data_IF_816706356438
#
_entry.id   IF_816706356438
#
_cell.length_a   1.000
_cell.length_b   1.000
_cell.length_c   1.000
_cell.angle_alpha   90.00
_cell.angle_beta   90.00
_cell.angle_gamma   90.00
#
_symmetry.space_group_name_H-M   'P 1'
#
loop_
_entity.id
_entity.type
_entity.pdbx_description
1 polymer ?
#
# COMPACT_ATOMS: atom_id res chain seq x y z
N UNK A 1 -31.99 1.10 43.30
CA UNK A 1 -30.94 1.10 43.15
C UNK A 1 -30.25 1.40 42.35
N UNK A 2 -29.99 2.98 41.63
CA UNK A 2 -29.46 2.99 40.60
C UNK A 2 -28.08 3.35 40.08
N UNK A 3 -27.11 2.78 39.67
CA UNK A 3 -25.78 3.37 39.25
C UNK A 3 -25.80 4.55 38.78
N UNK A 4 -24.68 5.39 39.04
CA UNK A 4 -24.29 6.51 38.38
C UNK A 4 -23.20 6.08 37.74
N UNK A 5 -23.27 6.49 36.48
CA UNK A 5 -21.78 5.80 35.46
C UNK A 5 -21.35 7.29 35.22
N UNK A 6 -20.29 7.78 35.65
CA UNK A 6 -19.68 9.11 35.29
C UNK A 6 -19.09 9.19 33.42
N UNK A 7 -19.07 10.70 33.50
CA UNK A 7 -18.96 10.50 31.71
C UNK A 7 -17.52 10.65 30.95
N UNK A 8 -17.21 10.50 29.80
CA UNK A 8 -15.91 10.17 29.42
C UNK A 8 -14.93 11.62 29.28
N UNK A 9 -13.78 11.26 29.67
CA UNK A 9 -12.64 12.09 29.71
C UNK A 9 -12.07 12.79 28.13
N UNK A 10 -12.08 13.60 27.82
CA UNK A 10 -12.14 14.07 26.30
C UNK A 10 -10.61 14.03 26.07
N UNK A 11 -10.11 13.50 25.18
CA UNK A 11 -8.55 12.67 24.80
C UNK A 11 -8.21 14.34 24.16
N UNK A 12 -6.88 14.67 24.53
CA UNK A 12 -6.31 16.00 24.17
C UNK A 12 -5.68 15.97 22.41
N UNK A 13 -6.10 16.32 21.74
CA UNK A 13 -5.52 16.77 20.38
C UNK A 13 -4.54 17.51 20.10
N UNK A 14 -3.10 16.17 19.83
CA UNK A 14 -1.88 16.71 19.55
C UNK A 14 -1.14 17.40 18.13
N UNK A 15 -1.82 18.52 18.00
CA UNK A 15 -1.30 19.66 17.00
C UNK A 15 0.18 19.83 17.27
N UNK A 16 0.74 19.46 16.46
CA UNK A 16 1.86 19.78 15.92
C UNK A 16 2.45 21.06 15.26
N UNK A 17 2.80 22.17 15.34
CA UNK A 17 3.32 23.30 14.34
C UNK A 17 4.07 23.76 13.71
N UNK A 18 3.97 23.57 12.49
CA UNK A 18 5.36 23.96 11.58
C UNK A 18 5.95 25.17 11.72
N UNK A 19 7.26 24.57 11.18
CA UNK A 19 8.10 25.68 10.55
C UNK A 19 8.96 26.50 11.49
N UNK A 20 10.43 26.81 11.25
CA UNK A 20 11.03 28.35 11.49
C UNK A 20 12.42 27.98 10.41
N UNK A 21 12.37 28.50 9.67
CA UNK A 21 13.79 29.25 8.59
C UNK A 21 14.84 30.11 9.57
N UNK A 22 15.77 29.56 9.10
CA UNK A 22 17.34 30.05 9.56
C UNK A 22 18.20 30.16 8.42
N UNK A 23 18.18 30.96 8.10
CA UNK A 23 19.06 32.09 6.71
C UNK A 23 20.24 32.33 7.23
N UNK A 24 21.50 31.72 7.21
CA UNK A 24 23.01 31.98 7.62
C UNK A 24 23.62 31.90 6.47
N UNK A 25 23.81 33.17 5.33
CA UNK A 25 25.29 33.24 4.77
C UNK A 25 26.36 33.89 5.13
N UNK A 26 27.35 33.57 5.22
CA UNK A 26 28.92 34.13 4.90
C UNK A 26 30.27 33.67 4.02
N UNK A 27 31.33 34.22 3.78
CA UNK A 27 31.90 33.70 3.20
C UNK A 27 32.95 33.05 2.34
N UNK A 28 33.61 33.08 1.06
CA UNK A 28 35.14 32.76 0.70
C UNK A 28 35.86 32.16 1.90
N UNK A 29 36.99 31.26 0.91
CA UNK A 29 38.26 31.24 0.51
C UNK A 29 39.13 29.79 0.50
N UNK A 30 39.46 30.03 -0.64
CA UNK A 30 40.75 29.43 -1.00
C UNK A 30 41.10 27.48 -0.71
N UNK A 31 41.54 27.33 -2.01
CA UNK A 31 42.82 26.06 -1.81
C UNK A 31 42.41 24.48 -1.17
N UNK A 32 42.84 23.89 -2.34
CA UNK A 32 43.41 22.50 -1.85
C UNK A 32 42.81 21.08 -3.05
N UNK A 33 44.02 20.71 -3.41
CA UNK A 33 43.51 18.98 -4.19
C UNK A 33 43.31 17.87 -3.54
N UNK A 34 42.52 17.20 -3.93
CA UNK A 34 42.50 16.00 -3.53
C UNK A 34 41.45 15.73 -2.34
N UNK A 35 40.50 15.52 -2.62
CA UNK A 35 39.28 14.09 -1.84
C UNK A 35 38.83 13.36 -2.74
N UNK A 36 38.95 12.07 -2.31
CA UNK A 36 38.83 10.41 -2.93
C UNK A 36 37.51 10.76 -3.77
N UNK A 37 37.52 10.31 -4.73
CA UNK A 37 35.76 9.87 -5.39
C UNK A 37 35.62 8.61 -4.45
N UNK A 38 34.44 9.08 -3.15
CA UNK A 38 34.16 7.56 -2.53
C UNK A 38 32.51 7.59 -3.44
N UNK A 39 32.86 5.77 -3.96
CA UNK A 39 31.26 5.85 -4.61
C UNK A 39 30.31 6.13 -4.15
N UNK A 40 29.35 6.82 -4.36
CA UNK A 40 28.06 7.04 -4.21
C UNK A 40 27.45 5.49 -4.01
N UNK A 41 27.56 5.11 -3.70
CA UNK A 41 26.77 3.50 -2.96
C UNK A 41 25.26 4.10 -2.57
N UNK A 42 24.31 4.78 -3.27
CA UNK A 42 22.72 4.73 -2.61
C UNK A 42 22.24 5.95 -3.29
N UNK A 43 22.16 6.46 -4.32
CA UNK A 43 20.93 6.44 -5.53
C UNK A 43 20.06 5.63 -5.29
N UNK A 44 18.84 5.16 -4.81
CA UNK A 44 18.08 4.48 -5.26
C UNK A 44 17.93 4.36 -6.50
N UNK A 45 17.57 3.35 -6.75
CA UNK A 45 16.94 3.31 -8.11
C UNK A 45 15.88 4.01 -8.19
N UNK A 46 15.86 5.10 -9.05
CA UNK A 46 14.54 5.26 -9.37
C UNK A 46 13.97 4.59 -10.42
N UNK A 47 13.18 3.71 -9.78
CA UNK A 47 11.65 3.03 -10.67
C UNK A 47 11.51 3.09 -12.01
N UNK A 48 12.31 3.14 -12.69
CA UNK A 48 11.96 4.15 -14.12
C UNK A 48 10.34 2.95 -14.53
N UNK A 49 9.26 3.90 -14.96
CA UNK A 49 8.10 3.60 -15.56
C UNK A 49 8.78 1.88 -16.42
N UNK A 50 8.10 0.86 -15.95
CA UNK A 50 8.78 -0.70 -16.26
C UNK A 50 8.38 -0.25 -17.77
N UNK A 51 9.81 -0.41 -18.55
CA UNK A 51 9.90 -0.24 -20.09
C UNK A 51 9.49 -1.39 -21.10
N UNK A 52 8.79 -2.49 -19.80
CA UNK A 52 7.72 -3.35 -20.72
C UNK A 52 6.07 -3.33 -20.59
N UNK A 53 6.04 -2.43 -20.35
CA UNK A 53 4.42 -2.12 -19.89
C UNK A 53 4.02 -1.77 -21.61
N UNK A 54 3.17 -2.84 -21.85
CA UNK A 54 2.00 -2.41 -23.42
C UNK A 54 1.71 -1.48 -23.41
N UNK A 55 1.15 -0.77 -24.44
CA UNK A 55 1.23 0.98 -24.81
C UNK A 55 -0.12 0.69 -24.81
N UNK A 56 -1.22 -0.03 -24.83
CA UNK A 56 -2.42 -0.26 -24.00
C UNK A 56 -2.75 0.04 -22.66
N UNK A 57 -1.39 0.00 -21.82
CA UNK A 57 -1.52 0.10 -20.81
C UNK A 57 -1.64 1.62 -19.68
N UNK A 58 -0.75 2.64 -20.79
CA UNK A 58 -0.05 4.50 -20.91
C UNK A 58 -1.48 4.94 -21.29
N UNK A 59 -2.34 4.43 -21.96
CA UNK A 59 -3.67 4.82 -22.58
C UNK A 59 -4.87 4.61 -21.69
N UNK A 60 -5.01 3.95 -20.41
CA UNK A 60 -5.68 3.68 -19.98
C UNK A 60 -5.81 4.70 -18.24
N UNK A 61 -6.70 5.49 -18.57
CA UNK A 61 -7.20 6.04 -17.21
C UNK A 61 -7.26 5.50 -15.91
N UNK A 62 -6.89 3.97 -15.83
CA UNK A 62 -6.64 3.31 -14.36
C UNK A 62 -6.29 1.93 -14.80
N UNK A 63 -5.34 1.20 -14.45
CA UNK A 63 -4.72 0.23 -14.51
C UNK A 63 -6.18 -1.24 -13.94
N UNK A 64 -5.31 -2.22 -14.81
CA UNK A 64 -6.51 -3.73 -14.86
C UNK A 64 -6.56 -3.69 -13.22
N UNK A 65 -8.06 -4.51 -12.76
CA UNK A 65 -8.03 -5.23 -11.86
C UNK A 65 -6.94 -5.81 -10.95
N UNK A 66 -6.29 -6.28 -10.11
CA UNK A 66 -5.36 -7.03 -9.90
C UNK A 66 -6.05 -8.72 -10.14
N UNK A 67 -5.67 -9.49 -10.82
CA UNK A 67 -5.42 -11.23 -10.58
C UNK A 67 -5.81 -12.03 -9.61
N UNK A 68 -6.95 -12.14 -9.18
CA UNK A 68 -7.73 -12.80 -8.26
C UNK A 68 -7.01 -13.85 -7.79
N UNK A 69 -5.74 -14.68 -8.51
CA UNK A 69 -5.16 -15.89 -8.51
C UNK A 69 -3.84 -15.66 -7.56
N UNK A 70 -3.58 -14.21 -8.05
CA UNK A 70 -2.50 -13.59 -6.83
C UNK A 70 -2.90 -13.31 -5.59
N UNK A 71 -4.16 -12.97 -4.94
CA UNK A 71 -4.68 -13.14 -3.90
C UNK A 71 -5.48 -14.02 -3.13
N UNK A 72 -4.86 -14.30 -1.87
CA UNK A 72 -5.85 -16.11 -1.05
C UNK A 72 -5.90 -15.12 -0.08
N UNK A 73 -7.39 -15.37 0.51
CA UNK A 73 -8.27 -15.17 1.61
C UNK A 73 -8.47 -16.44 2.39
N UNK A 74 -7.92 -16.52 3.48
CA UNK A 74 -8.11 -17.96 4.47
C UNK A 74 -9.09 -17.57 5.63
N UNK A 75 -10.32 -17.63 5.45
CA UNK A 75 -11.34 -17.10 6.23
C UNK A 75 -11.44 -17.58 8.04
N UNK A 76 -10.86 -19.04 7.89
CA UNK A 76 -10.00 -19.90 9.51
C UNK A 76 -9.42 -18.73 9.94
N UNK A 77 -8.28 -18.13 9.62
CA UNK A 77 -7.09 -17.51 10.06
C UNK A 77 -7.57 -16.15 10.02
N UNK A 78 -8.25 -15.46 9.05
CA UNK A 78 -8.35 -13.84 8.71
C UNK A 78 -7.04 -13.57 7.81
N UNK A 79 -6.52 -14.27 6.91
CA UNK A 79 -5.49 -13.98 6.92
C UNK A 79 -5.80 -13.89 5.47
N UNK A 80 -4.86 -12.52 4.77
CA UNK A 80 -5.07 -12.65 3.53
C UNK A 80 -3.67 -12.62 3.19
N UNK A 81 -3.27 -13.06 1.81
CA UNK A 81 -2.23 -13.75 1.31
C UNK A 81 -2.02 -12.80 0.06
N UNK A 82 -1.29 -12.23 -0.20
CA UNK A 82 -0.85 -10.95 -1.50
C UNK A 82 0.85 -11.60 -2.45
N UNK A 83 0.30 -11.96 -3.27
CA UNK A 83 1.42 -12.82 -3.85
C UNK A 83 2.65 -12.08 -4.86
N UNK A 84 3.86 -11.85 -5.07
CA UNK A 84 4.47 -11.05 -5.51
C UNK A 84 4.00 -10.69 -6.63
N UNK A 85 4.10 -9.03 -7.23
CA UNK A 85 3.71 -8.31 -8.33
C UNK A 85 4.76 -8.14 -9.38
N UNK A 86 4.45 -8.38 -10.44
CA UNK A 86 5.92 -8.17 -11.41
C UNK A 86 5.76 -6.25 -11.38
N UNK A 87 7.25 -6.25 -11.25
CA UNK A 87 7.69 -5.09 -11.39
C UNK A 87 8.06 -4.27 -9.81
N UNK A 88 8.19 -3.22 -10.17
CA UNK A 88 8.10 -1.96 -8.48
C UNK A 88 6.38 -1.98 -7.77
N UNK A 89 5.76 -2.75 -8.55
CA UNK A 89 4.47 -2.70 -8.11
C UNK A 89 4.34 -2.89 -6.57
N UNK A 90 2.74 -2.05 -5.88
CA UNK A 90 2.82 -2.39 -4.48
C UNK A 90 1.61 -3.07 -4.20
N UNK A 91 1.23 -3.48 -3.37
CA UNK A 91 -0.39 -4.31 -2.68
C UNK A 91 -0.83 -2.55 -1.43
N UNK A 92 -1.93 -2.88 -2.23
CA UNK A 92 -2.39 -1.37 -1.60
C UNK A 92 -3.96 -2.48 -0.38
N UNK A 93 -3.93 -2.19 0.97
CA UNK A 93 -5.39 -2.68 1.25
C UNK A 93 -6.02 -1.32 1.62
N UNK A 94 -7.34 -0.93 1.59
CA UNK A 94 -7.87 0.07 1.74
C UNK A 94 -9.06 -0.60 3.59
N UNK A 95 -8.96 -0.61 4.75
CA UNK A 95 -9.84 -0.73 5.56
C UNK A 95 -10.79 0.24 5.84
N UNK A 96 -12.45 -0.62 6.20
CA UNK A 96 -13.23 0.28 6.24
C UNK A 96 -13.21 1.93 6.78
N UNK A 97 -13.53 2.33 6.90
CA UNK A 97 -13.20 3.86 6.97
C UNK A 97 -11.96 4.38 7.07
N UNK A 98 -11.52 4.48 6.04
CA UNK A 98 -10.17 4.78 5.33
C UNK A 98 -10.51 5.15 4.00
N UNK A 99 -9.67 6.98 3.95
CA UNK A 99 -10.12 7.56 2.74
C UNK A 99 -8.86 6.84 1.78
N UNK A 100 -7.92 6.33 1.73
CA UNK A 100 -6.82 5.74 1.31
C UNK A 100 -5.75 4.30 1.63
N UNK A 101 -5.86 3.67 0.69
CA UNK A 101 -5.16 2.25 1.34
C UNK A 101 -3.77 2.44 1.63
N UNK A 102 -2.90 1.69 2.46
CA UNK A 102 -1.84 1.83 3.33
C UNK A 102 -0.98 0.28 2.36
N UNK A 103 0.37 0.49 2.33
CA UNK A 103 1.23 -0.37 1.89
C UNK A 103 1.05 -1.38 2.75
N UNK A 104 0.47 -3.13 1.76
CA UNK A 104 0.35 -4.18 2.40
C UNK A 104 1.83 -5.23 2.68
N UNK A 105 2.00 -5.53 3.52
CA UNK A 105 2.90 -6.64 3.72
C UNK A 105 2.22 -8.22 3.02
N UNK A 106 3.04 -9.05 2.41
CA UNK A 106 2.45 -10.23 1.60
C UNK A 106 1.54 -10.97 2.43
N UNK A 107 1.65 -10.67 3.24
CA UNK A 107 0.44 -11.24 4.80
C UNK A 107 -0.06 -10.39 5.41
N UNK A 108 -1.22 -9.91 5.25
CA UNK A 108 -2.13 -9.11 6.22
C UNK A 108 -3.44 -9.85 6.70
N UNK A 109 -3.10 -9.72 8.25
CA UNK A 109 -4.41 -10.04 8.81
C UNK A 109 -5.64 -9.12 8.93
N UNK A 110 -6.70 -9.95 8.28
CA UNK A 110 -7.96 -8.93 8.69
C UNK A 110 -8.38 -8.94 10.19
N UNK A 111 -8.79 -7.74 10.74
CA UNK A 111 -9.39 -8.01 12.06
C UNK A 111 -10.74 -8.44 12.00
N UNK A 112 -11.09 -9.38 12.83
CA UNK A 112 -12.12 -10.06 13.35
C UNK A 112 -13.44 -9.18 13.20
N UNK A 113 -14.61 -9.99 12.50
CA UNK A 113 -15.82 -8.72 12.52
C UNK A 113 -15.55 -7.46 11.61
N UNK A 114 -14.42 -7.26 10.45
CA UNK A 114 -14.57 -6.30 9.63
C UNK A 114 -15.21 -6.62 8.69
N UNK A 115 -15.93 -6.25 8.01
CA UNK A 115 -17.19 -6.62 6.58
C UNK A 115 -16.54 -6.61 5.91
N UNK A 116 -16.05 -7.75 5.02
CA UNK A 116 -15.22 -8.19 3.94
C UNK A 116 -15.41 -7.61 2.37
N UNK A 117 -16.94 -7.18 2.42
CA UNK A 117 -17.37 -6.12 1.48
C UNK A 117 -16.77 -4.81 1.12
N UNK A 118 -16.22 -4.21 2.49
CA UNK A 118 -15.19 -3.10 2.48
C UNK A 118 -14.42 -3.07 2.73
N UNK A 119 -13.48 -4.39 2.66
CA UNK A 119 -11.78 -4.33 2.45
C UNK A 119 -11.58 -4.33 1.11
N UNK A 120 -11.14 -3.44 0.95
CA UNK A 120 -10.62 -3.26 -0.61
C UNK A 120 -9.19 -3.71 -0.94
N UNK A 121 -8.77 -4.66 -1.64
CA UNK A 121 -7.09 -4.75 -2.14
C UNK A 121 -7.14 -4.44 -3.64
N UNK A 122 -5.98 -3.80 -3.85
CA UNK A 122 -5.28 -3.11 -5.21
C UNK A 122 -4.13 -2.97 -5.18
N UNK A 123 -3.56 -2.41 -5.97
CA UNK A 123 -1.80 -2.77 -6.25
C UNK A 123 -1.91 -0.62 -6.77
N UNK A 124 -0.62 -0.66 -6.35
CA UNK A 124 -0.14 0.73 -7.03
C UNK A 124 1.58 0.68 -7.55
N UNK A 125 1.41 1.00 -9.17
CA UNK A 125 2.72 1.10 -9.68
C UNK A 125 3.33 2.36 -9.33
N UNK A 126 4.66 2.29 -8.77
CA UNK A 126 5.68 3.92 -8.83
C UNK A 126 5.17 4.73 -10.19
N UNK A 127 4.45 5.96 -9.87
CA UNK A 127 4.78 6.80 -11.29
C UNK A 127 3.41 6.58 -11.91
N UNK A 128 2.57 5.88 -11.50
CA UNK A 128 1.65 5.73 -11.95
C UNK A 128 0.38 5.76 -11.21
N UNK A 129 -1.06 5.40 -11.76
CA UNK A 129 -2.50 5.66 -10.71
C UNK A 129 -2.95 4.23 -10.35
N UNK A 130 -3.60 4.12 -9.52
CA UNK A 130 -4.18 3.04 -8.69
C UNK A 130 -4.52 1.56 -9.46
N UNK A 131 -4.74 0.92 -9.24
CA UNK A 131 -5.67 -0.08 -10.06
C UNK A 131 -7.56 0.11 -9.74
N UNK A 132 -7.82 -0.87 -10.63
CA UNK A 132 -9.13 -1.04 -9.78
C UNK A 132 -9.16 -1.82 -8.33
N UNK A 133 -9.83 -1.96 -7.77
CA UNK A 133 -9.95 -2.27 -6.69
C UNK A 133 -11.18 -3.11 -6.36
N UNK A 134 -10.34 -4.33 -5.82
CA UNK A 134 -11.15 -5.45 -5.63
C UNK A 134 -11.84 -5.78 -4.24
N UNK A 135 -13.00 -6.42 -3.77
CA UNK A 135 -13.15 -6.58 -2.04
C UNK A 135 -12.78 -7.58 -1.54
N UNK A 136 -12.26 -8.19 -0.53
CA UNK A 136 -12.10 -9.01 0.11
C UNK A 136 -13.09 -10.18 0.08
N UNK A 137 -14.46 -9.85 0.25
CA UNK A 137 -15.41 -10.92 -0.14
C UNK A 137 -15.17 -11.16 -1.72
N UNK A 138 -15.56 -10.40 -2.52
CA UNK A 138 -14.97 -11.05 -4.33
C UNK A 138 -13.75 -12.15 -4.29
N UNK A 139 -13.04 -12.04 -3.51
CA UNK A 139 -11.43 -12.62 -3.39
C UNK A 139 -12.14 -14.27 -3.16
N UNK A 140 -12.75 -14.26 -1.90
CA UNK A 140 -13.46 -15.22 -1.70
C UNK A 140 -14.45 -16.01 -2.37
N UNK A 141 -15.09 -15.28 -3.11
CA UNK A 141 -16.28 -15.79 -3.85
C UNK A 141 -15.28 -16.50 -5.15
N UNK A 142 -14.43 -15.50 -5.82
CA UNK A 142 -13.28 -16.01 -6.88
C UNK A 142 -12.90 -17.26 -6.74
N UNK A 143 -11.92 -16.98 -5.50
CA UNK A 143 -11.18 -18.32 -4.82
C UNK A 143 -12.35 -19.68 -4.93
N UNK A 144 -13.28 -19.79 -4.50
CA UNK A 144 -14.17 -20.98 -4.46
C UNK A 144 -14.16 -21.56 -5.96
N UNK A 145 -14.64 -20.70 -6.70
CA UNK A 145 -15.08 -20.63 -8.08
C UNK A 145 -13.64 -21.70 -8.69
N UNK A 146 -12.69 -21.36 -8.47
CA UNK A 146 -11.10 -22.46 -9.14
C UNK A 146 -11.35 -23.20 -8.15
N UNK A 147 -11.26 -23.50 -7.11
CA UNK A 147 -10.78 -24.44 -5.87
C UNK A 147 -12.23 -25.69 -6.55
N UNK A 148 -13.46 -25.32 -6.88
CA UNK A 148 -14.52 -25.99 -7.71
C UNK A 148 -14.08 -27.01 -9.11
N UNK A 149 -13.24 -26.28 -9.64
CA UNK A 149 -12.77 -26.59 -10.98
C UNK A 149 -11.63 -27.95 -10.50
N UNK A 150 -10.55 -27.67 -9.51
CA UNK A 150 -9.77 -28.53 -9.19
C UNK A 150 -10.35 -30.09 -8.53
N UNK A 151 -10.99 -29.63 -8.16
CA UNK A 151 -11.81 -31.22 -7.51
C UNK A 151 -12.52 -31.81 -8.30
N UNK A 152 -12.62 -31.78 -9.64
CA UNK A 152 -13.23 -32.33 -10.47
C UNK A 152 -12.39 -33.69 -11.26
N UNK A 153 -10.90 -33.63 -11.22
CA UNK A 153 -9.88 -34.31 -11.76
C UNK A 153 -10.03 -35.76 -11.05
#
# INVERSE_FOLDING_TARGET
>A
MTAFSPPPSPRAVRTSPARLAAVLALPLALTGCGAPTVPTAGQPPSSGVGTQDPPWVALRSQLPAPDADRITYDEQTGVLKLYDLPGNDRWMIQMPGEEAGRPSPAQQRIPAGTPLAHVCVYYVRPGMKPSAQISVKQIRETGLAHNSLAALR
#
